data_IF_985689100349
#
_entry.id   IF_985689100349
#
_cell.length_a   1.000
_cell.length_b   1.000
_cell.length_c   1.000
_cell.angle_alpha   90.00
_cell.angle_beta   90.00
_cell.angle_gamma   90.00
#
_symmetry.space_group_name_H-M   'P 1'
#
loop_
_entity.id
_entity.type
_entity.pdbx_description
1 polymer ?
#
# COMPACT_ATOMS: atom_id res chain seq x y z
N UNK A 1 -28.70 16.66 -10.89
CA UNK A 1 -28.59 15.15 -11.80
C UNK A 1 -28.64 14.37 -10.45
N UNK A 2 -29.17 13.17 -10.42
CA UNK A 2 -28.84 12.17 -9.10
C UNK A 2 -28.96 10.70 -9.80
N UNK A 3 -28.37 9.92 -9.06
CA UNK A 3 -28.08 8.38 -9.30
C UNK A 3 -28.19 7.48 -8.24
N UNK A 4 -28.64 6.29 -8.74
CA UNK A 4 -29.16 5.20 -7.24
C UNK A 4 -28.08 3.95 -7.55
N UNK A 5 -27.55 3.69 -6.84
CA UNK A 5 -26.75 2.18 -7.38
C UNK A 5 -27.07 1.09 -6.00
N UNK A 6 -27.69 -0.23 -6.75
CA UNK A 6 -28.28 -1.35 -6.04
C UNK A 6 -26.73 -2.41 -6.44
N UNK A 7 -26.22 -2.70 -5.16
CA UNK A 7 -25.53 -4.35 -5.66
C UNK A 7 -25.16 -5.03 -4.86
N UNK A 8 -26.32 -6.01 -4.53
CA UNK A 8 -26.31 -7.65 -4.24
C UNK A 8 -25.23 -8.41 -4.35
N UNK A 9 -24.94 -9.10 -3.63
CA UNK A 9 -23.38 -9.48 -3.68
C UNK A 9 -23.83 -11.05 -2.92
N UNK A 10 -23.68 -11.75 -3.96
CA UNK A 10 -24.37 -13.17 -3.09
C UNK A 10 -22.56 -14.13 -3.14
N UNK A 11 -22.20 -15.00 -2.42
CA UNK A 11 -21.36 -15.81 -2.01
C UNK A 11 -21.51 -17.22 -1.48
N UNK A 12 -20.55 -18.05 -2.01
CA UNK A 12 -20.64 -19.70 -1.04
C UNK A 12 -19.53 -19.57 -0.84
N UNK A 13 -18.85 -19.75 0.45
CA UNK A 13 -17.32 -20.93 0.63
C UNK A 13 -17.87 -21.76 1.08
N UNK A 14 -16.77 -22.19 -0.04
CA UNK A 14 -16.91 -24.06 0.54
C UNK A 14 -15.25 -24.60 0.91
N UNK A 15 -15.38 -25.11 1.59
CA UNK A 15 -13.96 -25.59 2.58
C UNK A 15 -13.85 -27.39 1.86
N UNK A 16 -13.00 -27.73 0.95
CA UNK A 16 -13.27 -28.77 -0.30
C UNK A 16 -12.36 -29.66 0.47
N UNK A 17 -11.31 -29.18 1.59
CA UNK A 17 -10.28 -30.37 2.47
C UNK A 17 -9.90 -29.39 3.63
N UNK A 18 -9.24 -29.58 4.72
CA UNK A 18 -8.34 -29.01 5.66
C UNK A 18 -7.62 -27.78 4.84
N UNK A 19 -6.82 -28.00 3.93
CA UNK A 19 -5.92 -26.78 3.36
C UNK A 19 -6.64 -26.52 2.33
N UNK A 20 -7.86 -26.62 1.53
CA UNK A 20 -8.35 -26.05 0.14
C UNK A 20 -9.82 -25.09 0.38
N UNK A 21 -9.64 -24.30 -0.12
CA UNK A 21 -11.05 -23.32 0.22
C UNK A 21 -11.34 -23.10 -1.32
N UNK A 22 -12.33 -22.97 -1.82
CA UNK A 22 -13.01 -21.90 -2.68
C UNK A 22 -13.89 -21.19 -2.40
N UNK A 23 -14.10 -20.09 -3.48
CA UNK A 23 -15.67 -19.33 -3.02
C UNK A 23 -16.04 -18.85 -4.00
N UNK A 24 -16.88 -19.00 -4.56
CA UNK A 24 -17.44 -18.88 -5.89
C UNK A 24 -18.06 -16.99 -5.06
N UNK A 25 -18.54 -16.63 -6.42
CA UNK A 25 -19.40 -15.18 -6.02
C UNK A 25 -19.80 -14.50 -7.22
N UNK A 26 -20.97 -14.09 -7.04
CA UNK A 26 -22.37 -13.34 -8.24
C UNK A 26 -22.03 -12.36 -7.45
N UNK A 27 -22.06 -11.13 -8.37
CA UNK A 27 -22.36 -9.21 -7.79
C UNK A 27 -23.50 -9.06 -8.90
N UNK A 28 -24.57 -8.80 -8.68
CA UNK A 28 -25.48 -8.51 -9.34
C UNK A 28 -25.90 -6.35 -9.43
N UNK A 29 -25.32 -5.82 -10.11
CA UNK A 29 -25.70 -4.53 -9.76
C UNK A 29 -26.55 -3.69 -11.04
N UNK A 30 -27.08 -2.71 -10.38
CA UNK A 30 -28.25 -1.74 -10.87
C UNK A 30 -27.69 -0.68 -10.50
N UNK A 31 -27.75 0.66 -11.62
CA UNK A 31 -27.74 1.66 -11.57
C UNK A 31 -28.61 2.31 -12.38
N UNK A 32 -29.24 3.26 -11.51
CA UNK A 32 -30.71 4.55 -12.39
C UNK A 32 -30.15 5.65 -11.54
N UNK A 33 -30.35 6.85 -12.78
CA UNK A 33 -30.22 7.82 -13.01
C UNK A 33 -31.02 8.68 -13.53
N UNK A 34 -31.43 9.95 -13.13
CA UNK A 34 -31.55 10.90 -14.14
C UNK A 34 -30.98 12.42 -13.94
N UNK A 35 -30.86 13.15 -15.27
CA UNK A 35 -29.73 14.28 -15.48
C UNK A 35 -30.57 15.29 -16.16
N UNK A 36 -30.76 16.36 -15.63
CA UNK A 36 -30.88 18.01 -15.63
C UNK A 36 -29.96 18.70 -16.92
N UNK A 37 -28.97 18.63 -17.20
CA UNK A 37 -28.35 19.10 -17.83
C UNK A 37 -28.95 19.41 -19.43
N UNK A 38 -28.60 20.26 -20.14
CA UNK A 38 -29.30 21.25 -21.03
C UNK A 38 -28.65 19.76 -22.42
N UNK A 39 -28.25 18.60 -21.99
CA UNK A 39 -26.71 17.96 -22.98
C UNK A 39 -27.99 16.85 -23.57
N UNK A 40 -29.15 16.35 -22.75
CA UNK A 40 -29.99 15.18 -22.96
C UNK A 40 -31.37 15.81 -23.22
N UNK A 41 -31.71 15.66 -24.54
CA UNK A 41 -33.22 15.67 -24.89
C UNK A 41 -33.85 14.06 -24.78
N UNK A 42 -35.32 14.72 -24.09
CA UNK A 42 -36.38 13.49 -24.55
C UNK A 42 -35.95 12.39 -23.37
N UNK A 43 -36.39 11.40 -23.46
CA UNK A 43 -35.82 9.99 -22.99
C UNK A 43 -34.14 9.63 -22.40
N UNK A 44 -33.39 11.18 -23.24
CA UNK A 44 -32.03 10.49 -22.26
C UNK A 44 -31.90 10.84 -20.78
N UNK A 45 -33.02 11.84 -20.39
CA UNK A 45 -32.94 12.52 -19.13
C UNK A 45 -32.73 11.08 -17.72
N UNK A 46 -33.04 10.03 -18.15
CA UNK A 46 -33.10 8.96 -17.29
C UNK A 46 -32.63 8.13 -17.70
N UNK A 47 -32.02 7.11 -16.93
CA UNK A 47 -31.51 5.70 -18.06
C UNK A 47 -31.29 4.62 -16.63
N UNK A 48 -30.91 3.08 -16.99
CA UNK A 48 -30.56 2.22 -16.15
C UNK A 48 -29.25 1.60 -16.94
N UNK A 49 -28.29 1.13 -15.67
CA UNK A 49 -27.50 0.19 -16.19
C UNK A 49 -27.39 -0.83 -15.11
N UNK A 50 -27.78 -2.32 -15.52
CA UNK A 50 -27.40 -3.61 -15.08
C UNK A 50 -26.63 -4.25 -15.88
N UNK A 51 -25.60 -5.16 -14.93
CA UNK A 51 -24.48 -5.87 -14.56
C UNK A 51 -24.18 -6.82 -14.37
N UNK A 52 -23.41 -7.96 -14.37
CA UNK A 52 -23.47 -8.71 -13.48
C UNK A 52 -22.15 -9.19 -13.20
N UNK A 53 -20.96 -9.19 -12.20
CA UNK A 53 -19.69 -9.26 -11.62
C UNK A 53 -19.67 -10.76 -11.07
N UNK A 54 -19.23 -11.83 -12.06
CA UNK A 54 -18.55 -13.09 -11.45
C UNK A 54 -16.83 -13.22 -10.74
N UNK A 55 -16.71 -13.93 -9.41
CA UNK A 55 -15.49 -14.25 -8.97
C UNK A 55 -15.42 -15.66 -8.73
N UNK A 56 -14.94 -16.38 -8.69
CA UNK A 56 -14.15 -17.45 -7.96
C UNK A 56 -12.88 -17.62 -7.33
N UNK A 57 -12.40 -17.53 -5.99
CA UNK A 57 -11.56 -17.53 -5.81
C UNK A 57 -11.03 -18.94 -5.14
N UNK A 58 -10.10 -19.12 -5.29
CA UNK A 58 -9.39 -20.70 -4.71
C UNK A 58 -8.15 -20.49 -3.96
N UNK A 59 -8.08 -20.78 -3.00
CA UNK A 59 -6.89 -20.68 -1.98
C UNK A 59 -6.18 -22.31 -1.16
N UNK A 60 -5.00 -22.40 -1.27
CA UNK A 60 -4.30 -23.56 0.11
C UNK A 60 -3.65 -23.26 0.70
N UNK A 61 -3.34 -23.48 1.63
CA UNK A 61 -2.62 -23.03 2.95
C UNK A 61 -1.92 -24.54 3.47
N UNK A 62 -0.67 -24.70 3.41
CA UNK A 62 0.30 -25.85 3.91
C UNK A 62 1.34 -25.05 4.71
N UNK A 63 1.59 -25.93 5.84
CA UNK A 63 2.80 -25.35 6.28
C UNK A 63 3.51 -26.40 7.04
N UNK A 64 4.88 -26.54 7.23
CA UNK A 64 5.51 -27.51 7.66
C UNK A 64 6.68 -26.57 9.17
N UNK A 65 6.83 -27.26 10.27
CA UNK A 65 7.68 -26.49 11.26
C UNK A 65 9.35 -27.50 11.27
N UNK A 66 10.07 -26.84 11.52
CA UNK A 66 11.48 -27.36 11.09
C UNK A 66 12.12 -26.89 12.74
N UNK A 67 12.81 -27.85 12.92
CA UNK A 67 13.62 -27.57 14.47
C UNK A 67 15.02 -27.28 13.68
N UNK A 68 15.40 -25.56 14.56
CA UNK A 68 16.81 -25.06 13.80
C UNK A 68 17.71 -24.91 15.09
N UNK A 69 17.15 -24.81 16.26
CA UNK A 69 17.82 -24.47 17.42
C UNK A 69 18.97 -23.15 17.18
N UNK A 70 18.63 -22.23 16.53
CA UNK A 70 19.39 -20.91 16.06
C UNK A 70 19.12 -19.93 17.41
N UNK A 71 20.33 -19.77 18.25
CA UNK A 71 20.19 -17.77 18.79
C UNK A 71 19.04 -18.71 20.04
N UNK A 72 18.09 -17.70 19.96
CA UNK A 72 16.97 -17.93 20.76
C UNK A 72 15.80 -18.34 20.07
N UNK A 73 16.03 -19.06 18.79
CA UNK A 73 15.02 -19.74 17.67
C UNK A 73 15.02 -21.12 18.15
N UNK A 74 13.77 -22.15 18.38
CA UNK A 74 13.94 -23.43 18.64
C UNK A 74 13.42 -23.87 17.38
N UNK A 75 12.47 -23.31 16.36
CA UNK A 75 11.50 -23.75 15.84
C UNK A 75 11.52 -22.25 14.90
N UNK A 76 11.14 -23.05 13.62
CA UNK A 76 10.73 -21.96 12.54
C UNK A 76 9.54 -22.83 11.60
N UNK A 77 8.38 -22.46 11.85
CA UNK A 77 7.20 -22.46 11.07
C UNK A 77 7.17 -22.23 9.24
N UNK A 78 7.47 -22.73 8.40
CA UNK A 78 6.91 -22.09 6.79
C UNK A 78 5.57 -22.31 6.30
N UNK A 79 5.37 -21.38 6.02
CA UNK A 79 3.93 -21.56 5.53
C UNK A 79 3.68 -20.91 4.38
N UNK A 80 3.11 -21.86 3.38
CA UNK A 80 2.83 -21.41 1.63
C UNK A 80 1.58 -21.41 1.47
N UNK A 81 1.33 -20.25 1.41
CA UNK A 81 -0.36 -20.29 0.51
C UNK A 81 -0.23 -19.79 -0.62
N UNK A 82 -0.81 -20.55 -1.98
CA UNK A 82 -1.37 -20.38 -2.78
C UNK A 82 -2.56 -20.14 -3.18
N UNK A 83 -3.09 -18.78 -4.22
CA UNK A 83 -4.16 -18.26 -4.18
C UNK A 83 -4.31 -17.94 -5.64
N UNK A 84 -5.69 -18.08 -6.02
CA UNK A 84 -5.76 -18.12 -7.65
C UNK A 84 -7.44 -17.76 -7.27
N UNK A 85 -7.46 -16.46 -8.72
CA UNK A 85 -8.95 -15.45 -8.67
C UNK A 85 -9.23 -15.68 -10.14
N UNK A 86 -10.13 -15.85 -10.41
CA UNK A 86 -10.74 -15.41 -11.71
C UNK A 86 -11.76 -14.36 -11.44
N UNK A 87 -11.71 -13.38 -11.94
CA UNK A 87 -12.83 -12.23 -12.47
C UNK A 87 -13.16 -12.20 -13.17
N UNK A 88 -14.54 -12.01 -13.59
CA UNK A 88 -15.17 -11.76 -14.82
C UNK A 88 -16.55 -10.60 -14.85
N UNK A 89 -16.23 -9.16 -15.52
CA UNK A 89 -17.20 -8.31 -15.77
C UNK A 89 -17.37 -8.02 -17.18
N UNK A 90 -18.70 -8.28 -17.78
CA UNK A 90 -19.49 -8.14 -19.08
C UNK A 90 -18.78 -7.03 -19.74
N UNK A 91 -18.62 -6.66 -21.07
CA UNK A 91 -18.34 -5.52 -21.58
C UNK A 91 -20.38 -5.06 -21.69
N UNK A 92 -20.36 -3.55 -20.95
CA UNK A 92 -21.65 -3.06 -21.09
C UNK A 92 -21.21 -1.65 -21.66
N UNK A 93 -22.71 -1.64 -22.90
CA UNK A 93 -22.68 -0.27 -23.74
C UNK A 93 -23.10 0.94 -22.63
N UNK A 94 -22.12 2.46 -22.68
CA UNK A 94 -22.07 2.86 -21.55
C UNK A 94 -22.12 4.23 -22.33
N UNK A 95 -22.67 4.76 -23.67
CA UNK A 95 -22.42 5.52 -24.52
C UNK A 95 -23.26 6.80 -24.27
N UNK A 96 -24.59 6.77 -23.20
CA UNK A 96 -25.18 7.80 -22.86
C UNK A 96 -24.97 7.87 -21.00
N UNK A 97 -23.80 7.20 -20.33
CA UNK A 97 -23.78 7.83 -19.03
C UNK A 97 -23.47 9.15 -18.41
N UNK A 98 -24.13 9.57 -17.60
CA UNK A 98 -23.94 11.21 -17.25
C UNK A 98 -22.24 11.04 -16.58
N UNK A 99 -21.63 12.06 -17.12
CA UNK A 99 -20.31 12.77 -16.31
C UNK A 99 -19.88 12.23 -14.85
N UNK A 100 -20.75 12.53 -13.99
CA UNK A 100 -20.15 11.93 -12.69
C UNK A 100 -20.64 10.94 -12.56
N UNK A 101 -21.29 9.54 -13.57
CA UNK A 101 -21.21 8.67 -13.28
C UNK A 101 -19.57 7.68 -13.55
N UNK A 102 -19.25 6.89 -12.86
CA UNK A 102 -18.08 5.90 -13.16
C UNK A 102 -18.33 5.15 -14.89
N UNK A 103 -17.39 4.90 -15.27
CA UNK A 103 -17.91 4.08 -16.41
C UNK A 103 -17.04 2.48 -15.69
N UNK A 104 -17.46 1.56 -16.35
CA UNK A 104 -17.25 0.46 -15.93
C UNK A 104 -16.62 -0.16 -17.58
N UNK A 105 -14.73 -0.68 -16.65
CA UNK A 105 -14.27 -1.97 -17.79
C UNK A 105 -14.89 -3.06 -17.57
N UNK A 106 -14.92 -3.84 -18.80
CA UNK A 106 -14.87 -5.06 -19.20
C UNK A 106 -13.43 -5.49 -18.10
N UNK A 107 -13.93 -7.08 -17.51
CA UNK A 107 -12.93 -7.30 -17.03
C UNK A 107 -12.80 -9.15 -17.08
N UNK A 108 -11.91 -9.67 -17.44
CA UNK A 108 -12.06 -11.19 -17.56
C UNK A 108 -10.23 -11.41 -17.21
N UNK A 109 -10.07 -11.83 -16.56
CA UNK A 109 -8.94 -11.94 -15.85
C UNK A 109 -8.45 -13.48 -14.66
N UNK A 110 -7.21 -13.54 -15.14
CA UNK A 110 -6.69 -14.49 -13.78
C UNK A 110 -5.83 -13.67 -13.05
N UNK A 111 -5.78 -13.92 -11.51
CA UNK A 111 -4.97 -13.71 -10.62
C UNK A 111 -4.61 -14.61 -10.43
N UNK A 112 -3.20 -14.94 -9.92
CA UNK A 112 -2.99 -15.73 -9.05
C UNK A 112 -1.55 -15.06 -7.75
N UNK A 113 -1.39 -15.50 -6.86
CA UNK A 113 -0.64 -15.29 -5.72
C UNK A 113 0.05 -16.23 -5.20
N UNK A 114 1.28 -16.02 -5.02
CA UNK A 114 2.36 -17.24 -3.84
C UNK A 114 2.53 -16.07 -2.63
N UNK A 115 2.60 -16.73 -1.17
CA UNK A 115 2.72 -16.07 -0.06
C UNK A 115 3.30 -17.24 0.53
N UNK A 116 4.36 -16.79 1.07
CA UNK A 116 5.18 -17.28 2.34
C UNK A 116 5.76 -16.89 3.06
N UNK A 117 5.16 -17.00 4.55
CA UNK A 117 4.93 -16.74 5.56
C UNK A 117 6.34 -17.69 6.78
N UNK A 118 7.24 -17.19 7.06
CA UNK A 118 8.03 -17.68 7.81
C UNK A 118 8.13 -17.27 9.60
N UNK A 119 7.57 -18.26 10.54
CA UNK A 119 7.31 -17.60 11.60
C UNK A 119 8.21 -18.17 12.51
N UNK A 120 9.38 -17.71 13.74
CA UNK A 120 10.14 -18.15 14.89
C UNK A 120 9.47 -18.54 15.95
N UNK A 121 9.73 -19.92 16.95
CA UNK A 121 9.19 -20.06 18.21
C UNK A 121 10.49 -19.70 19.16
N UNK A 122 10.26 -18.64 19.64
CA UNK A 122 11.40 -17.99 20.51
C UNK A 122 10.96 -17.96 21.86
N UNK A 123 12.17 -18.91 23.03
CA UNK A 123 12.35 -18.56 24.25
C UNK A 123 12.32 -17.19 24.79
N UNK A 124 10.87 -16.72 25.41
CA UNK A 124 11.28 -15.61 26.21
C UNK A 124 11.71 -15.99 27.60
N UNK A 125 11.99 -14.49 28.40
CA UNK A 125 12.49 -14.57 29.77
C UNK A 125 11.29 -15.61 30.58
N UNK A 126 11.55 -15.99 31.34
CA UNK A 126 10.23 -16.87 32.37
C UNK A 126 9.98 -18.50 31.89
N UNK A 127 10.54 -18.33 30.63
CA UNK A 127 10.23 -19.99 29.92
C UNK A 127 9.07 -20.00 29.07
N UNK A 128 8.33 -18.52 29.15
CA UNK A 128 7.27 -17.81 27.92
C UNK A 128 7.82 -18.76 26.51
N UNK A 129 6.46 -19.13 25.55
CA UNK A 129 7.10 -18.80 24.43
C UNK A 129 6.27 -17.81 23.63
N UNK A 130 7.47 -17.20 22.93
CA UNK A 130 6.69 -15.88 22.00
C UNK A 130 6.68 -16.56 20.33
N UNK A 131 6.07 -15.94 19.25
CA UNK A 131 6.34 -16.00 17.65
C UNK A 131 6.49 -15.24 17.14
N UNK A 132 7.41 -14.85 16.43
CA UNK A 132 8.20 -13.59 15.67
C UNK A 132 7.72 -14.29 13.99
N UNK A 133 6.53 -14.02 13.81
CA UNK A 133 6.51 -13.58 11.56
C UNK A 133 7.73 -12.55 11.31
N UNK A 134 8.98 -13.10 11.33
CA UNK A 134 10.60 -12.94 10.94
C UNK A 134 10.08 -12.42 9.20
N UNK A 135 10.03 -13.21 8.42
CA UNK A 135 9.51 -12.99 6.84
C UNK A 135 8.23 -13.29 6.19
N UNK A 136 8.13 -12.49 5.59
CA UNK A 136 6.78 -12.95 4.25
C UNK A 136 6.94 -12.18 3.06
N UNK A 137 7.05 -13.17 1.98
CA UNK A 137 7.24 -12.65 0.69
C UNK A 137 5.90 -12.99 -0.03
N UNK A 138 5.28 -12.03 -0.94
CA UNK A 138 4.15 -12.24 -1.62
C UNK A 138 4.66 -11.97 -3.17
N UNK A 139 4.47 -12.72 -4.13
CA UNK A 139 4.51 -12.56 -5.45
C UNK A 139 2.82 -13.16 -5.96
N UNK A 140 2.63 -11.96 -6.90
CA UNK A 140 1.11 -11.92 -7.61
C UNK A 140 1.35 -11.40 -8.84
N UNK A 141 0.42 -11.81 -9.66
CA UNK A 141 0.44 -11.15 -11.18
C UNK A 141 -1.29 -11.17 -11.50
N UNK A 142 -1.10 -10.42 -12.37
CA UNK A 142 -2.82 -10.99 -13.16
C UNK A 142 -2.43 -10.97 -14.49
N UNK A 143 -3.28 -11.90 -15.35
CA UNK A 143 -3.54 -12.22 -17.18
C UNK A 143 -4.49 -12.09 -17.26
N UNK A 144 -4.77 -10.89 -17.72
CA UNK A 144 -5.80 -10.38 -18.83
C UNK A 144 -6.02 -11.15 -20.01
N UNK A 145 -7.29 -11.88 -20.31
CA UNK A 145 -7.45 -13.17 -20.81
C UNK A 145 -8.08 -12.12 -22.40
N UNK A 146 -8.95 -11.01 -22.44
CA UNK A 146 -9.64 -10.59 -23.15
C UNK A 146 -8.44 -9.86 -23.82
N UNK A 147 -6.98 -8.74 -23.53
CA UNK A 147 -6.12 -8.49 -23.68
C UNK A 147 -5.34 -9.73 -24.65
N UNK A 148 -5.54 -10.65 -24.19
CA UNK A 148 -4.76 -11.73 -24.93
C UNK A 148 -5.30 -12.44 -26.47
N UNK A 149 -6.69 -11.99 -26.35
CA UNK A 149 -7.53 -12.69 -27.16
C UNK A 149 -7.43 -11.50 -28.53
N UNK A 150 -7.14 -10.28 -28.16
CA UNK A 150 -7.02 -9.13 -29.10
C UNK A 150 -6.29 -9.37 -30.27
N UNK A 151 -6.94 -8.83 -31.37
CA UNK A 151 -6.48 -9.11 -32.72
C UNK A 151 -5.46 -7.38 -32.64
N UNK A 152 -4.38 -7.86 -32.68
CA UNK A 152 -3.61 -6.63 -32.99
C UNK A 152 -2.47 -6.74 -33.96
N UNK A 153 -3.49 -5.57 -35.11
CA UNK A 153 -2.80 -5.00 -36.72
C UNK A 153 -2.26 -3.89 -36.20
N UNK A 154 -0.68 -4.14 -37.20
CA UNK A 154 0.18 -2.74 -36.88
C UNK A 154 1.24 -3.24 -35.52
N UNK A 155 1.42 -2.40 -34.80
CA UNK A 155 3.35 -2.15 -34.40
C UNK A 155 2.79 -1.95 -33.07
N UNK A 156 1.57 -2.01 -32.29
CA UNK A 156 1.58 -2.18 -30.89
C UNK A 156 1.17 -3.99 -30.53
N UNK A 157 2.53 -4.17 -29.42
CA UNK A 157 2.40 -4.83 -28.61
C UNK A 157 1.30 -5.54 -27.65
N UNK A 158 1.02 -7.12 -27.61
CA UNK A 158 0.03 -7.64 -27.00
C UNK A 158 0.69 -7.77 -25.35
N UNK A 159 -0.26 -6.92 -24.18
CA UNK A 159 0.21 -6.55 -23.36
C UNK A 159 -0.81 -7.58 -22.29
N UNK A 160 -1.18 -8.80 -22.37
CA UNK A 160 -1.55 -9.71 -21.22
C UNK A 160 -1.33 -9.74 -20.47
N UNK A 161 -0.27 -10.10 -19.80
CA UNK A 161 0.44 -9.98 -18.37
C UNK A 161 0.48 -8.47 -17.72
N UNK A 162 -0.35 -8.11 -16.33
CA UNK A 162 0.08 -7.27 -15.85
C UNK A 162 1.50 -7.33 -14.85
N UNK A 163 2.02 -5.80 -14.12
CA UNK A 163 3.34 -5.78 -13.72
C UNK A 163 3.05 -7.20 -12.73
N UNK A 164 3.96 -8.01 -12.22
CA UNK A 164 4.58 -8.77 -11.43
C UNK A 164 5.38 -7.56 -9.90
N UNK A 165 3.59 -7.72 -8.91
CA UNK A 165 3.84 -7.55 -7.43
C UNK A 165 4.84 -8.20 -6.62
N UNK A 166 6.17 -7.44 -5.95
CA UNK A 166 7.08 -8.18 -5.08
C UNK A 166 6.55 -7.48 -3.59
N UNK A 167 6.10 -7.96 -2.91
CA UNK A 167 5.99 -7.83 -1.24
C UNK A 167 6.87 -8.59 -0.72
N UNK A 168 7.87 -7.94 0.22
CA UNK A 168 8.71 -8.55 1.37
C UNK A 168 8.24 -7.72 2.57
N UNK A 169 8.15 -8.40 3.90
CA UNK A 169 8.53 -7.72 5.10
C UNK A 169 9.06 -8.77 6.08
N UNK A 170 10.48 -7.93 6.18
CA UNK A 170 11.23 -8.63 7.38
C UNK A 170 11.67 -7.74 8.33
N UNK A 171 11.25 -8.56 9.53
CA UNK A 171 11.07 -8.19 10.82
C UNK A 171 12.04 -9.24 11.94
N UNK A 172 13.67 -9.70 11.71
CA UNK A 172 14.03 -10.32 12.04
C UNK A 172 14.28 -9.69 14.13
N UNK A 173 13.94 -8.63 14.12
CA UNK A 173 13.77 -8.52 15.65
C UNK A 173 13.16 -7.73 16.14
N UNK A 174 12.91 -6.95 17.33
CA UNK A 174 11.41 -6.03 17.10
C UNK A 174 11.83 -4.50 17.27
N UNK A 175 13.16 -4.41 17.25
CA UNK A 175 14.06 -3.28 16.81
C UNK A 175 14.34 -3.01 15.64
N UNK A 176 14.13 -3.76 14.48
CA UNK A 176 14.50 -4.05 12.81
C UNK A 176 13.48 -4.77 11.94
N UNK A 177 12.46 -3.38 11.44
CA UNK A 177 11.69 -3.86 10.30
C UNK A 177 12.68 -3.44 8.97
N UNK A 178 12.12 -4.37 7.71
CA UNK A 178 12.50 -3.73 6.45
C UNK A 178 10.86 -4.20 5.82
N UNK A 179 10.43 -3.27 4.80
CA UNK A 179 9.40 -3.55 4.13
C UNK A 179 10.39 -3.31 2.43
N UNK A 180 9.54 -3.87 1.52
CA UNK A 180 9.87 -3.74 0.15
C UNK A 180 8.30 -3.94 -0.60
N UNK A 181 8.14 -3.07 -1.31
CA UNK A 181 6.53 -2.98 -2.26
C UNK A 181 7.02 -2.68 -3.54
N UNK A 182 7.27 -3.76 -4.51
CA UNK A 182 7.36 -3.65 -5.64
C UNK A 182 6.89 -3.96 -6.92
N UNK A 183 7.01 -3.53 -8.22
CA UNK A 183 5.97 -4.18 -9.37
C UNK A 183 7.34 -4.32 -10.74
N UNK A 184 7.23 -5.39 -11.29
CA UNK A 184 7.96 -5.46 -12.44
C UNK A 184 7.38 -5.98 -13.29
N UNK A 185 7.05 -4.84 -14.14
CA UNK A 185 6.67 -4.77 -15.91
C UNK A 185 7.34 -5.93 -16.65
N UNK A 186 6.82 -7.04 -17.39
CA UNK A 186 7.80 -8.32 -18.31
C UNK A 186 8.05 -6.93 -19.80
N UNK A 187 7.70 -6.03 -19.71
CA UNK A 187 7.74 -5.22 -20.59
C UNK A 187 8.96 -4.01 -20.35
N UNK A 188 8.54 -3.66 -19.51
CA UNK A 188 9.48 -2.08 -18.96
C UNK A 188 10.30 -2.31 -18.10
N UNK A 189 10.67 -3.48 -17.24
CA UNK A 189 11.25 -3.75 -16.27
C UNK A 189 10.52 -3.62 -15.11
N UNK A 190 11.20 -2.62 -13.91
CA UNK A 190 10.86 -2.42 -12.57
C UNK A 190 9.90 -1.05 -12.67
N UNK A 191 8.63 -1.42 -12.86
CA UNK A 191 7.88 0.02 -13.05
C UNK A 191 7.59 1.14 -11.29
N UNK A 192 7.93 0.10 -10.33
CA UNK A 192 7.52 0.86 -8.76
C UNK A 192 8.54 -0.20 -7.97
N UNK A 193 9.58 0.66 -7.10
CA UNK A 193 10.28 0.15 -6.22
C UNK A 193 10.21 1.57 -4.90
N UNK A 194 9.40 0.25 -3.96
CA UNK A 194 9.87 1.27 -2.35
C UNK A 194 10.01 0.51 -1.45
N UNK A 195 11.26 0.91 -0.55
CA UNK A 195 11.55 0.54 0.11
C UNK A 195 11.53 1.09 2.06
N UNK A 196 10.99 0.12 3.07
CA UNK A 196 10.98 0.90 4.22
C UNK A 196 12.02 0.43 5.04
N UNK A 197 13.14 0.96 5.60
CA UNK A 197 13.76 0.18 7.11
C UNK A 197 13.23 1.32 7.89
N UNK A 198 13.04 0.55 9.26
CA UNK A 198 12.97 1.25 10.62
C UNK A 198 14.19 0.26 11.40
N UNK A 199 14.63 0.88 11.80
CA UNK A 199 15.77 0.94 13.15
C UNK A 199 15.00 1.45 14.44
N UNK A 200 14.99 0.87 15.73
CA UNK A 200 14.60 1.56 16.80
C UNK A 200 15.78 0.61 17.56
N UNK A 201 15.35 1.21 19.25
CA UNK A 201 16.10 1.06 20.31
C UNK A 201 15.18 0.68 21.91
N UNK A 202 15.24 0.22 22.74
CA UNK A 202 14.42 0.65 24.08
C UNK A 202 14.61 1.84 24.91
N UNK A 203 15.35 2.86 24.46
CA UNK A 203 15.85 4.33 25.09
C UNK A 203 14.78 5.05 24.17
N UNK A 204 14.39 4.33 23.04
CA UNK A 204 13.49 5.58 22.23
C UNK A 204 13.94 6.36 20.86
N UNK A 205 15.41 5.88 20.91
CA UNK A 205 15.79 6.40 19.45
C UNK A 205 15.19 5.63 18.15
N UNK A 206 15.02 6.14 17.11
CA UNK A 206 14.27 5.74 15.88
C UNK A 206 14.84 6.26 14.62
N UNK A 207 15.46 5.55 13.78
CA UNK A 207 16.32 5.75 12.04
C UNK A 207 14.70 4.90 11.12
N UNK A 208 14.41 6.27 10.47
CA UNK A 208 13.25 5.51 9.51
C UNK A 208 14.20 5.74 8.16
N UNK A 209 14.35 4.91 6.96
CA UNK A 209 14.37 5.69 5.62
C UNK A 209 13.93 4.74 4.70
N UNK A 210 13.16 5.85 4.01
CA UNK A 210 12.32 5.37 3.09
C UNK A 210 12.79 5.84 1.60
N UNK A 211 12.96 4.61 0.52
CA UNK A 211 13.45 5.21 -0.71
C UNK A 211 11.94 4.69 -1.70
N UNK A 212 11.49 5.70 -2.27
CA UNK A 212 9.94 5.27 -3.45
C UNK A 212 10.35 5.70 -4.82
N UNK A 213 10.55 5.15 -5.50
CA UNK A 213 10.63 4.73 -7.01
C UNK A 213 9.11 4.61 -7.79
N UNK A 214 8.54 5.49 -8.72
CA UNK A 214 7.89 5.28 -10.14
C UNK A 214 8.61 5.62 -11.12
N UNK A 215 8.56 4.74 -12.25
CA UNK A 215 9.17 4.93 -13.56
C UNK A 215 8.32 6.34 -14.23
N UNK A 216 9.35 7.16 -14.53
CA UNK A 216 8.95 7.95 -15.27
C UNK A 216 8.06 9.01 -14.42
N UNK A 217 8.50 9.44 -13.25
CA UNK A 217 7.20 10.14 -12.35
C UNK A 217 7.69 10.24 -10.97
N UNK A 218 8.03 9.54 -9.96
CA UNK A 218 9.20 9.41 -8.52
C UNK A 218 10.34 8.93 -8.69
N UNK A 219 11.40 10.04 -8.14
CA UNK A 219 12.14 8.89 -7.10
C UNK A 219 12.53 9.75 -6.35
N UNK A 220 12.47 9.37 -4.73
CA UNK A 220 12.36 10.03 -3.34
C UNK A 220 13.26 9.23 -2.55
N UNK A 221 14.26 9.98 -1.45
CA UNK A 221 14.60 9.24 -0.36
C UNK A 221 14.19 9.87 0.71
N UNK A 222 14.06 9.07 1.68
CA UNK A 222 13.16 10.22 2.87
C UNK A 222 14.14 9.02 3.87
N UNK A 223 14.82 10.55 4.83
CA UNK A 223 15.13 10.21 6.13
C UNK A 223 14.59 10.53 6.98
N UNK A 224 14.61 10.36 8.25
CA UNK A 224 14.02 10.71 9.65
C UNK A 224 14.65 9.80 11.00
N UNK A 225 15.34 10.90 11.97
CA UNK A 225 16.26 10.51 12.46
C UNK A 225 15.89 10.60 13.56
N UNK A 226 15.59 10.39 15.14
CA UNK A 226 15.54 10.61 16.39
C UNK A 226 16.00 10.38 17.70
N UNK A 227 17.08 11.11 17.87
CA UNK A 227 18.25 10.38 18.45
C UNK A 227 17.66 11.34 20.13
N UNK A 228 17.35 10.20 21.06
CA UNK A 228 16.96 10.27 22.66
C UNK A 228 18.95 10.63 23.02
N UNK A 229 19.17 11.77 23.21
CA UNK A 229 20.40 12.15 23.74
C UNK A 229 20.34 12.37 25.60
N UNK A 230 19.50 12.63 26.16
CA UNK A 230 19.75 12.63 27.69
C UNK A 230 17.93 11.87 28.01
N UNK A 231 17.84 12.03 29.35
CA UNK A 231 16.11 11.27 29.70
C UNK A 231 15.33 12.93 29.11
N UNK A 232 15.94 14.28 29.14
CA UNK A 232 15.13 15.35 29.03
C UNK A 232 15.49 15.69 27.10
N UNK A 233 16.38 15.67 26.74
CA UNK A 233 16.75 15.79 25.70
C UNK A 233 16.67 15.08 24.33
N UNK A 234 15.96 15.66 23.35
CA UNK A 234 15.93 15.01 21.88
C UNK A 234 16.28 15.48 20.74
N UNK A 235 17.11 15.02 20.06
CA UNK A 235 17.55 15.50 18.36
C UNK A 235 16.12 15.08 17.96
N UNK A 236 16.17 15.55 16.23
CA UNK A 236 15.43 14.79 15.27
C UNK A 236 15.67 15.81 14.10
N UNK A 237 16.17 14.72 13.07
CA UNK A 237 16.19 15.31 12.01
C UNK A 237 15.66 14.68 10.77
N UNK A 238 15.50 15.35 9.46
CA UNK A 238 14.50 14.85 8.81
C UNK A 238 14.95 15.22 7.64
N UNK A 239 15.36 14.40 6.45
CA UNK A 239 15.27 15.01 5.01
C UNK A 239 14.47 13.94 3.79
N UNK A 240 13.93 14.98 3.43
CA UNK A 240 13.33 14.43 2.01
C UNK A 240 13.82 15.25 0.72
N UNK A 241 14.45 14.15 0.05
CA UNK A 241 14.88 14.38 -1.34
C UNK A 241 14.56 13.68 -2.73
N UNK A 242 13.36 14.54 -3.35
CA UNK A 242 13.22 14.38 -4.55
C UNK A 242 14.20 14.22 -5.76
N UNK A 243 14.92 12.69 -5.66
CA UNK A 243 16.01 13.07 -6.91
C UNK A 243 15.49 12.80 -8.48
N UNK A 244 14.06 12.54 -8.72
CA UNK A 244 13.45 12.92 -9.95
C UNK A 244 13.63 14.35 -10.55
N UNK A 245 13.28 15.27 -9.85
CA UNK A 245 13.28 16.70 -9.87
C UNK A 245 14.48 17.28 -9.21
N UNK A 246 15.32 16.74 -9.00
CA UNK A 246 16.39 17.06 -8.24
C UNK A 246 16.67 18.52 -6.93
N UNK A 247 15.39 18.25 -6.24
CA UNK A 247 15.41 19.44 -5.50
C UNK A 247 15.02 18.71 -3.87
N UNK A 248 15.30 19.99 -3.13
CA UNK A 248 15.06 19.56 -1.57
C UNK A 248 13.80 19.41 -1.20
N UNK A 249 13.14 18.61 -0.87
CA UNK A 249 11.39 18.79 -0.55
C UNK A 249 11.48 19.46 1.35
N UNK A 250 12.33 18.65 1.52
CA UNK A 250 12.40 18.91 3.20
C UNK A 250 13.27 18.23 4.14
N UNK A 251 14.20 19.69 4.56
CA UNK A 251 15.83 19.49 5.67
C UNK A 251 15.43 19.71 6.70
N UNK A 252 14.86 19.11 7.66
CA UNK A 252 14.76 19.78 9.64
C UNK A 252 15.49 19.06 9.99
N UNK A 253 16.14 20.39 11.00
CA UNK A 253 16.57 19.72 12.09
C UNK A 253 15.99 20.91 13.21
N UNK A 254 16.06 20.00 14.29
CA UNK A 254 15.02 20.07 15.50
C UNK A 254 15.32 18.96 16.87
N UNK A 255 15.81 20.66 18.11
CA UNK A 255 15.65 20.14 19.37
C UNK A 255 14.81 20.25 20.55
N UNK A 256 14.82 19.33 21.34
CA UNK A 256 13.43 19.04 21.82
C UNK A 256 13.79 19.01 23.30
N UNK A 257 13.94 20.09 23.83
CA UNK A 257 13.79 19.60 25.60
C UNK A 257 12.58 19.83 26.81
N UNK A 258 12.59 18.40 27.13
CA UNK A 258 11.37 18.49 27.78
C UNK A 258 11.83 18.10 29.51
N UNK A 259 10.91 18.45 30.08
CA UNK A 259 10.75 18.18 31.52
C UNK A 259 9.15 17.76 31.90
N UNK A 260 9.04 17.39 33.45
CA UNK A 260 7.76 17.58 33.39
C UNK A 260 6.68 17.67 33.08
N UNK A 261 6.96 19.64 33.59
CA UNK A 261 5.40 20.19 32.74
C UNK A 261 5.35 20.86 32.10
N UNK A 262 6.54 21.15 31.01
CA UNK A 262 6.85 21.71 29.93
C UNK A 262 7.84 21.18 28.90
N UNK A 263 7.73 21.54 27.93
CA UNK A 263 8.40 21.15 26.71
C UNK A 263 8.71 22.37 25.68
N UNK A 264 9.99 22.68 25.31
CA UNK A 264 10.59 23.48 24.71
C UNK A 264 11.00 23.27 23.10
N UNK A 265 10.76 23.30 22.37
CA UNK A 265 11.29 22.95 20.66
C UNK A 265 12.03 24.21 19.70
N UNK A 266 12.91 23.64 19.27
CA UNK A 266 13.48 24.50 18.27
C UNK A 266 13.63 23.73 16.71
N UNK A 267 13.27 24.68 16.18
CA UNK A 267 13.43 24.04 15.03
C UNK A 267 13.65 24.79 13.81
N UNK A 268 15.28 24.11 12.82
CA UNK A 268 15.03 24.39 11.76
C UNK A 268 14.70 23.88 10.43
N UNK A 269 14.18 24.28 9.39
CA UNK A 269 13.90 23.57 8.01
C UNK A 269 13.64 24.26 6.99
N UNK A 270 14.49 23.81 6.04
CA UNK A 270 14.64 24.27 4.61
C UNK A 270 13.99 23.26 3.71
N UNK A 271 13.08 23.97 2.88
CA UNK A 271 12.15 23.57 1.94
C UNK A 271 11.87 24.55 0.33
N UNK A 272 12.47 23.92 -0.71
CA UNK A 272 12.27 24.32 -1.85
C UNK A 272 10.57 23.31 -2.30
N UNK A 273 10.45 24.77 -2.99
CA UNK A 273 9.04 24.85 -3.80
C UNK A 273 9.05 25.37 -5.31
N UNK A 274 8.22 24.78 -6.15
CA UNK A 274 7.80 25.42 -7.33
C UNK A 274 6.80 26.86 -7.11
N UNK A 275 7.37 27.91 -7.83
CA UNK A 275 6.58 29.12 -7.48
C UNK A 275 5.50 28.80 -9.37
N UNK A 276 4.54 30.29 -9.23
CA UNK A 276 3.61 29.81 -9.97
C UNK A 276 3.94 30.63 -11.41
N UNK A 277 5.29 31.19 -11.62
CA UNK A 277 6.26 31.23 -12.50
C UNK A 277 7.42 29.71 -13.25
N UNK A 278 7.14 28.57 -12.29
CA UNK A 278 7.85 27.45 -12.66
C UNK A 278 9.75 27.92 -12.06
N UNK A 279 9.86 28.94 -11.13
CA UNK A 279 11.40 29.38 -10.48
C UNK A 279 11.22 28.52 -9.64
N UNK A 280 12.25 27.97 -9.17
CA UNK A 280 12.28 27.37 -7.96
C UNK A 280 12.74 28.46 -6.85
N UNK A 281 11.92 28.64 -5.31
CA UNK A 281 12.29 29.23 -4.48
C UNK A 281 12.80 28.20 -2.88
N UNK A 282 13.41 28.57 -2.58
CA UNK A 282 13.68 28.30 -1.09
C UNK A 282 13.21 28.83 0.24
N UNK A 283 12.38 28.64 0.82
CA UNK A 283 11.57 29.09 2.12
C UNK A 283 12.86 28.16 3.59
N UNK A 284 13.50 29.23 4.17
CA UNK A 284 13.72 28.90 5.53
C UNK A 284 13.45 29.16 6.43
N UNK A 285 12.73 28.72 7.51
CA UNK A 285 12.11 28.98 8.30
C UNK A 285 12.91 28.36 9.64
N UNK A 286 12.73 29.19 10.63
CA UNK A 286 12.74 28.63 12.61
C UNK A 286 12.04 29.21 13.15
N UNK A 287 11.66 27.72 13.72
CA UNK A 287 10.23 27.65 14.49
C UNK A 287 10.76 27.42 16.06
N UNK A 288 10.07 28.46 17.16
CA UNK A 288 10.01 28.01 18.36
C UNK A 288 8.97 27.34 19.01
N UNK A 289 8.45 26.17 19.67
CA UNK A 289 7.60 25.54 20.15
C UNK A 289 7.11 25.58 21.72
N UNK A 290 6.40 26.18 22.26
CA UNK A 290 6.56 25.91 23.72
C UNK A 290 5.14 24.96 24.14
N UNK A 291 5.13 23.95 24.71
CA UNK A 291 4.15 23.21 25.50
C UNK A 291 3.97 22.94 26.46
N UNK A 292 2.86 22.94 27.34
CA UNK A 292 3.00 23.43 28.87
C UNK A 292 1.93 21.83 28.74
N UNK A 293 2.78 20.52 29.45
CA UNK A 293 2.23 19.26 29.66
C UNK A 293 2.09 19.08 30.71
N UNK A 294 0.53 19.40 31.32
CA UNK A 294 0.06 19.00 32.51
C UNK A 294 -1.23 20.19 32.40
N UNK A 295 -1.27 20.89 31.95
CA UNK A 295 -2.25 21.62 31.84
C UNK A 295 -3.37 21.17 30.55
N UNK A 296 -4.14 20.51 31.28
CA UNK A 296 -5.33 19.55 30.96
C UNK A 296 -6.04 20.45 29.07
N UNK A 297 -6.51 19.13 28.55
CA UNK A 297 -7.50 19.28 27.45
C UNK A 297 -8.23 20.59 27.59
N UNK A 298 -7.77 22.22 27.39
CA UNK A 298 -9.10 22.45 27.09
C UNK A 298 -9.62 22.62 26.26
N UNK A 299 -10.21 22.13 25.35
CA UNK A 299 -11.53 22.38 24.38
C UNK A 299 -12.47 23.53 24.91
N UNK A 300 -12.26 24.21 24.54
CA UNK A 300 -14.02 25.66 24.23
C UNK A 300 -13.17 25.31 22.68
#
# INVERSE_FOLDING_TARGET
GHFVDFNPTFSAPFNLSHYAKVIPQVALRETIWSREDGQAEGSNKSGTRGHYNLSLAMSSQVSRVFDVNVQTWEKIRHEVKPEITYAYVPNIRQDNIPDYMPAIAEYNALTWGLTNTFTAKQRAAKGAYSYLEFLRIKLFQTYDINESKKNVEGTVERRALSDMGVEVDFKPHPYLSFAARNQYSVYNGWTVTNYDVNISDWRGDNLTVGYRYTLNSIEEINVNLKAVITDKLAGTFVSRRDQFNSRTVENTVGLLYQTQCWAVGLEYSKTDSLGLDSQMTTDTRFILKLSLTGLGKFGL
#
